data_IF_111261264713
#
_entry.id   IF_111261264713
#
_cell.length_a   1.000
_cell.length_b   1.000
_cell.length_c   1.000
_cell.angle_alpha   90.00
_cell.angle_beta   90.00
_cell.angle_gamma   90.00
#
_symmetry.space_group_name_H-M   'P 1'
#
loop_
_entity.id
_entity.type
_entity.pdbx_description
1 polymer ?
#
# COMPACT_ATOMS: atom_id res chain seq x y z
N UNK A 1 -7.44 -8.98 -6.72
CA UNK A 1 -6.69 -8.08 -7.44
C UNK A 1 -6.05 -7.45 -7.17
N UNK A 2 -5.17 -6.95 -7.32
CA UNK A 2 -4.69 -4.92 -6.78
C UNK A 2 -4.93 -4.44 -8.34
N UNK A 3 -5.36 -3.28 -7.27
CA UNK A 3 -6.05 -1.97 -8.13
C UNK A 3 -4.95 -0.51 -8.48
N UNK A 4 -4.80 0.36 -9.59
CA UNK A 4 -4.08 1.23 -9.07
C UNK A 4 -5.35 2.47 -9.74
N UNK A 5 -5.37 3.68 -8.46
CA UNK A 5 -5.80 4.86 -8.97
C UNK A 5 -4.65 6.02 -9.84
N UNK A 6 -5.94 5.93 -11.04
CA UNK A 6 -4.84 7.33 -12.17
C UNK A 6 -6.12 8.50 -12.35
N UNK A 7 -6.90 7.98 -12.91
CA UNK A 7 -7.92 8.73 -13.41
C UNK A 7 -9.34 8.17 -13.05
N UNK A 8 -9.51 6.84 -12.58
CA UNK A 8 -10.08 5.61 -12.27
C UNK A 8 -9.45 4.39 -11.45
N UNK A 9 -10.13 3.78 -10.64
CA UNK A 9 -9.39 2.20 -10.60
C UNK A 9 -9.39 1.24 -12.07
N UNK A 10 -7.64 1.14 -12.16
CA UNK A 10 -7.48 0.57 -12.92
C UNK A 10 -6.80 -0.84 -12.45
N UNK A 11 -7.16 -2.16 -13.14
CA UNK A 11 -6.72 -3.32 -12.84
C UNK A 11 -5.53 -3.20 -13.33
N UNK A 12 -4.56 -4.01 -12.10
CA UNK A 12 -2.89 -4.09 -12.53
C UNK A 12 -2.70 -5.52 -12.91
N UNK A 13 -1.50 -6.13 -13.80
CA UNK A 13 -1.31 -7.18 -13.91
C UNK A 13 -0.44 -7.95 -12.73
N UNK A 14 -1.69 -8.95 -12.15
CA UNK A 14 -1.13 -9.25 -10.89
C UNK A 14 -0.95 -10.57 -10.78
N UNK A 15 0.52 -11.41 -10.73
CA UNK A 15 0.48 -12.63 -10.95
C UNK A 15 0.34 -14.11 -9.15
N UNK A 16 0.10 -15.01 -9.37
CA UNK A 16 -0.55 -15.39 -7.59
C UNK A 16 1.05 -16.07 -7.95
N UNK A 17 1.97 -15.48 -6.67
CA UNK A 17 3.39 -16.27 -6.02
C UNK A 17 3.28 -17.79 -5.61
N UNK A 18 2.58 -17.42 -4.38
CA UNK A 18 2.41 -18.69 -3.54
C UNK A 18 0.56 -18.30 -2.88
N UNK A 19 0.43 -19.79 -2.62
CA UNK A 19 -0.92 -19.51 -1.90
C UNK A 19 -0.69 -20.80 -0.48
N UNK A 20 -0.76 -20.34 0.13
CA UNK A 20 -0.80 -21.51 1.92
C UNK A 20 -1.95 -21.36 2.15
N UNK A 21 -2.07 -21.84 3.31
CA UNK A 21 -3.59 -22.03 4.09
C UNK A 21 -4.46 -20.80 4.37
N UNK A 22 -3.19 -20.10 4.94
CA UNK A 22 -4.11 -18.87 5.42
C UNK A 22 -3.56 -18.00 4.60
N UNK A 23 -2.35 -17.46 3.63
CA UNK A 23 -2.20 -16.53 3.31
C UNK A 23 -1.86 -16.81 1.70
N UNK A 24 -2.44 -15.78 1.18
CA UNK A 24 -2.05 -15.80 -0.55
C UNK A 24 -0.92 -14.57 -0.86
N UNK A 25 -0.16 -14.48 -1.48
CA UNK A 25 1.06 -14.10 -2.18
C UNK A 25 1.07 -13.21 -3.50
N UNK A 26 1.23 -12.28 -3.76
CA UNK A 26 0.67 -11.72 -4.98
C UNK A 26 1.89 -10.96 -5.72
N UNK A 27 2.12 -11.15 -6.69
CA UNK A 27 3.11 -10.04 -7.74
C UNK A 27 2.31 -9.15 -8.44
N UNK A 28 2.30 -7.26 -8.54
CA UNK A 28 1.63 -6.68 -9.31
C UNK A 28 2.98 -5.77 -9.51
N UNK A 29 2.62 -5.44 -11.46
CA UNK A 29 4.31 -4.53 -12.17
C UNK A 29 3.38 -3.87 -12.03
N UNK A 30 4.05 -2.78 -11.93
CA UNK A 30 3.74 -1.17 -12.00
C UNK A 30 4.63 -0.24 -12.45
N UNK A 31 5.18 0.71 -13.40
CA UNK A 31 5.90 1.83 -13.88
C UNK A 31 5.91 3.09 -13.37
N UNK A 32 5.35 3.34 -11.94
CA UNK A 32 5.03 4.51 -11.34
C UNK A 32 4.84 3.88 -9.90
N UNK A 33 5.07 5.01 -8.66
CA UNK A 33 4.08 5.20 -7.76
C UNK A 33 2.99 5.82 -8.09
N UNK A 34 2.11 5.39 -6.76
CA UNK A 34 0.36 5.54 -6.98
C UNK A 34 -0.21 5.04 -5.96
N UNK A 35 -1.45 5.38 -5.49
CA UNK A 35 -2.38 4.83 -5.07
C UNK A 35 -2.95 3.59 -5.28
N UNK A 36 -3.07 2.24 -4.45
CA UNK A 36 -3.46 1.45 -4.82
C UNK A 36 -4.43 0.42 -3.58
N UNK A 37 -5.25 -0.43 -4.21
CA UNK A 37 -6.37 -0.64 -3.38
C UNK A 37 -6.35 -2.51 -4.04
N UNK A 38 -6.24 -3.32 -2.92
CA UNK A 38 -7.00 -4.58 -3.13
C UNK A 38 -8.58 -4.93 -3.02
N UNK A 39 -8.95 -5.53 -4.37
CA UNK A 39 -9.78 -6.02 -4.49
C UNK A 39 -10.52 -7.15 -4.88
N UNK A 40 -11.45 -7.10 -4.40
CA UNK A 40 -12.31 -8.92 -4.20
C UNK A 40 -13.24 -9.17 -4.86
N UNK A 41 -13.71 -9.76 -5.92
CA UNK A 41 -14.69 -10.15 -6.41
C UNK A 41 -15.89 -11.10 -5.26
N UNK A 42 -17.20 -10.44 -5.02
CA UNK A 42 -17.74 -11.24 -4.43
C UNK A 42 -18.48 -12.70 -4.82
N UNK A 43 -18.00 -13.77 -4.77
CA UNK A 43 -18.75 -14.99 -4.94
C UNK A 43 -19.96 -15.14 -5.63
N UNK A 44 -20.81 -15.03 -6.50
CA UNK A 44 -22.00 -15.43 -6.63
C UNK A 44 -22.38 -16.33 -5.87
N UNK A 45 -23.19 -16.79 -4.97
CA UNK A 45 -23.78 -17.58 -4.19
C UNK A 45 -24.30 -18.90 -5.17
N UNK A 46 -23.50 -19.64 -4.76
CA UNK A 46 -24.25 -20.99 -6.27
C UNK A 46 -25.69 -21.16 -6.41
N UNK A 47 -26.05 -21.04 -7.55
CA UNK A 47 -27.58 -21.05 -7.64
C UNK A 47 -27.51 -22.83 -7.03
N UNK A 48 -28.76 -22.52 -6.22
CA UNK A 48 -29.20 -23.89 -5.91
C UNK A 48 -28.94 -25.12 -6.61
N UNK A 49 -29.13 -26.33 -7.41
CA UNK A 49 -29.27 -26.61 -7.98
C UNK A 49 -30.25 -26.82 -8.46
N UNK A 50 -30.54 -26.78 -9.70
CA UNK A 50 -32.02 -27.01 -10.17
C UNK A 50 -32.54 -28.59 -10.15
N UNK A 51 -33.83 -28.28 -9.46
CA UNK A 51 -34.63 -29.81 -9.11
C UNK A 51 -34.42 -30.86 -10.11
N UNK A 52 -33.49 -31.74 -10.15
CA UNK A 52 -33.40 -32.38 -11.10
C UNK A 52 -34.56 -33.38 -11.54
N UNK A 53 -35.16 -33.83 -12.63
CA UNK A 53 -36.54 -34.81 -12.91
C UNK A 53 -35.75 -35.60 -13.46
N UNK A 54 -36.50 -36.73 -12.74
CA UNK A 54 -35.91 -38.22 -13.24
C UNK A 54 -36.17 -38.38 -14.72
N UNK A 55 -35.16 -39.64 -15.07
CA UNK A 55 -35.55 -40.78 -15.90
C UNK A 55 -35.48 -42.13 -15.10
N UNK A 56 -36.03 -42.81 -14.71
CA UNK A 56 -35.87 -44.59 -14.91
C UNK A 56 -35.94 -44.76 -15.98
N UNK A 57 -34.58 -45.45 -16.16
CA UNK A 57 -34.28 -47.39 -16.20
C UNK A 57 -32.82 -47.73 -16.35
N UNK A 58 -32.82 -49.14 -15.91
CA UNK A 58 -32.01 -50.31 -15.56
C UNK A 58 -30.74 -49.84 -16.09
N UNK A 59 -29.30 -50.13 -15.56
CA UNK A 59 -28.54 -51.18 -15.47
C UNK A 59 -27.72 -51.35 -14.67
N UNK A 60 -26.96 -52.56 -13.66
CA UNK A 60 -26.46 -52.94 -12.82
C UNK A 60 -25.19 -52.80 -12.23
N UNK A 61 -24.36 -52.12 -11.87
CA UNK A 61 -23.04 -52.69 -11.16
C UNK A 61 -22.43 -52.13 -10.28
N UNK A 62 -22.41 -52.14 -9.11
CA UNK A 62 -21.34 -51.84 -7.79
C UNK A 62 -21.03 -50.82 -7.35
N UNK A 63 -20.86 -49.81 -6.56
CA UNK A 63 -21.09 -50.01 -5.21
C UNK A 63 -20.70 -49.21 -3.27
N UNK A 64 -22.14 -50.04 -3.06
CA UNK A 64 -21.89 -49.76 -1.34
C UNK A 64 -21.48 -48.33 -0.93
N UNK A 65 -22.43 -47.48 -0.46
CA UNK A 65 -22.50 -47.83 1.41
C UNK A 65 -22.41 -46.22 2.00
N UNK A 66 -22.48 -45.95 2.78
CA UNK A 66 -23.44 -46.04 3.93
C UNK A 66 -24.74 -44.66 4.20
N UNK A 67 -25.60 -44.66 4.47
CA UNK A 67 -26.84 -43.76 5.14
C UNK A 67 -26.26 -43.39 6.82
N UNK A 68 -26.79 -42.75 7.00
CA UNK A 68 -26.45 -41.98 8.19
C UNK A 68 -27.28 -40.93 8.89
N UNK A 69 -28.65 -40.83 8.74
CA UNK A 69 -29.72 -40.02 9.58
C UNK A 69 -29.08 -38.54 10.07
N UNK A 70 -29.65 -37.72 9.89
CA UNK A 70 -30.29 -36.71 10.40
C UNK A 70 -30.32 -36.77 12.08
N UNK A 71 -29.46 -35.35 12.90
CA UNK A 71 -30.22 -34.99 14.01
C UNK A 71 -30.68 -33.29 13.37
N UNK A 72 -32.13 -33.24 13.85
CA UNK A 72 -32.62 -31.62 13.91
C UNK A 72 -32.07 -31.25 15.07
N UNK A 73 -31.26 -30.07 15.33
CA UNK A 73 -30.60 -29.46 16.55
C UNK A 73 -31.06 -27.67 15.71
N UNK A 74 -32.50 -27.36 16.24
CA UNK A 74 -32.67 -26.42 17.01
C UNK A 74 -32.44 -25.29 16.79
N UNK A 75 -33.48 -24.08 16.68
CA UNK A 75 -33.63 -22.84 16.94
C UNK A 75 -33.20 -22.55 18.34
N UNK A 76 -31.39 -22.00 18.18
CA UNK A 76 -31.19 -21.10 19.60
C UNK A 76 -31.22 -20.07 19.24
N UNK A 77 -32.20 -19.07 20.53
CA UNK A 77 -32.46 -17.76 20.26
C UNK A 77 -31.11 -16.88 20.39
N UNK A 78 -30.97 -15.28 19.47
CA UNK A 78 -30.18 -15.20 19.07
C UNK A 78 -29.88 -14.27 20.37
N UNK A 79 -29.07 -14.38 21.01
CA UNK A 79 -28.39 -13.72 22.22
C UNK A 79 -27.70 -12.54 21.74
N UNK A 80 -28.14 -11.47 22.09
CA UNK A 80 -27.42 -9.86 21.69
C UNK A 80 -25.76 -9.82 21.43
N UNK A 81 -25.64 -10.08 20.25
CA UNK A 81 -24.01 -9.75 20.10
C UNK A 81 -23.94 -8.20 20.49
N UNK A 82 -23.21 -8.38 21.60
CA UNK A 82 -22.32 -6.76 22.65
C UNK A 82 -21.07 -6.41 21.10
N UNK A 83 -21.85 -5.09 20.62
CA UNK A 83 -21.31 -4.71 19.41
C UNK A 83 -19.55 -4.58 19.67
N UNK A 84 -18.84 -5.40 19.27
CA UNK A 84 -17.09 -4.95 19.09
C UNK A 84 -17.09 -3.32 18.78
N UNK A 85 -16.08 -2.67 19.95
CA UNK A 85 -16.18 -1.39 19.42
C UNK A 85 -15.39 -1.07 18.07
N UNK A 86 -16.25 0.10 17.46
CA UNK A 86 -15.93 0.01 15.85
C UNK A 86 -14.37 0.50 15.94
N UNK A 87 -13.16 -0.13 15.78
CA UNK A 87 -11.81 -0.17 15.08
C UNK A 87 -11.52 1.81 14.57
N UNK A 88 -12.61 1.63 13.45
CA UNK A 88 -12.66 3.53 13.50
C UNK A 88 -12.74 4.37 14.28
N UNK A 89 -13.62 4.34 15.15
CA UNK A 89 -13.46 4.94 16.12
C UNK A 89 -12.16 5.07 17.07
N UNK A 90 -11.89 4.35 17.19
CA UNK A 90 -10.01 4.16 17.94
C UNK A 90 -8.99 4.91 16.96
N UNK A 91 -9.22 4.69 15.42
CA UNK A 91 -8.24 5.30 15.11
C UNK A 91 -8.37 7.05 15.04
N UNK A 92 -9.35 7.12 14.84
CA UNK A 92 -9.51 8.86 14.77
C UNK A 92 -9.54 9.45 15.57
N UNK A 93 -10.05 8.55 17.52
CA UNK A 93 -8.86 9.09 18.92
C UNK A 93 -8.07 9.42 18.97
N UNK A 94 -6.99 8.53 18.08
CA UNK A 94 -5.10 8.50 18.14
C UNK A 94 -5.18 9.63 17.25
N UNK A 95 -5.54 10.01 15.97
CA UNK A 95 -5.63 10.81 15.26
C UNK A 95 -5.34 12.42 16.06
N UNK A 96 -6.50 12.28 16.50
CA UNK A 96 -6.99 13.29 17.60
C UNK A 96 -5.41 13.88 18.57
N UNK A 97 -5.47 12.94 19.23
CA UNK A 97 -4.25 12.74 19.95
C UNK A 97 -2.92 13.50 19.50
N UNK A 98 -2.80 12.60 18.57
CA UNK A 98 -1.16 12.88 17.93
C UNK A 98 -0.68 14.33 17.32
N UNK A 99 -2.46 14.52 16.93
CA UNK A 99 -2.43 16.35 15.99
C UNK A 99 -2.42 17.83 17.56
N UNK A 100 -3.30 17.11 18.57
CA UNK A 100 -3.35 17.58 19.66
C UNK A 100 -1.66 17.90 20.48
N UNK A 101 -0.99 16.49 20.37
CA UNK A 101 0.61 17.14 20.76
C UNK A 101 1.17 17.69 20.11
N UNK A 102 0.79 17.47 18.58
CA UNK A 102 1.74 18.45 17.77
C UNK A 102 1.97 19.66 17.78
N UNK A 103 0.37 20.55 18.00
CA UNK A 103 0.05 21.62 18.26
C UNK A 103 0.65 22.04 19.46
N UNK A 104 0.67 21.07 21.02
CA UNK A 104 0.99 21.90 22.13
C UNK A 104 2.77 21.86 22.07
N UNK A 105 3.46 20.76 21.22
CA UNK A 105 4.20 21.19 21.46
C UNK A 105 4.94 22.80 20.50
N UNK A 106 4.19 22.55 19.61
CA UNK A 106 4.83 23.77 18.20
C UNK A 106 4.47 25.03 19.17
N UNK A 107 3.45 25.05 20.39
CA UNK A 107 3.30 26.54 20.53
C UNK A 107 4.23 26.95 21.89
N UNK A 108 5.29 25.60 22.22
CA UNK A 108 5.68 25.29 23.69
C UNK A 108 7.27 26.30 22.75
N UNK A 109 7.85 25.83 21.58
CA UNK A 109 8.62 26.33 20.32
C UNK A 109 8.56 27.63 20.37
N UNK A 110 7.28 27.96 19.66
CA UNK A 110 6.87 29.47 19.46
C UNK A 110 6.79 30.44 20.59
N UNK A 111 6.71 30.07 21.63
CA UNK A 111 7.21 30.77 23.41
C UNK A 111 8.46 30.75 23.40
N UNK A 112 9.49 29.81 23.31
CA UNK A 112 10.87 30.15 23.83
C UNK A 112 11.52 31.17 22.78
N UNK A 113 11.04 30.78 21.92
CA UNK A 113 11.62 31.67 20.48
C UNK A 113 11.46 33.36 20.81
N UNK A 114 10.13 33.58 21.18
CA UNK A 114 10.13 35.05 21.33
C UNK A 114 10.81 35.26 22.53
N UNK A 115 11.18 35.23 23.49
CA UNK A 115 12.12 35.31 24.66
C UNK A 115 13.81 36.07 24.40
N UNK A 116 14.14 34.89 23.88
CA UNK A 116 15.34 34.86 23.54
C UNK A 116 15.93 36.07 22.13
N UNK A 117 14.88 37.11 21.41
CA UNK A 117 14.77 37.92 20.82
C UNK A 117 15.39 38.81 22.15
N UNK A 118 15.29 39.13 22.64
CA UNK A 118 14.88 40.17 23.73
C UNK A 118 16.26 40.52 24.84
N UNK A 119 17.02 39.76 24.48
CA UNK A 119 18.19 39.99 25.46
C UNK A 119 19.77 39.50 24.82
N UNK A 120 19.99 39.50 22.89
CA UNK A 120 20.99 39.75 22.50
C UNK A 120 21.59 40.82 22.65
N UNK A 121 22.33 41.40 23.30
CA UNK A 121 23.30 42.88 22.95
C UNK A 121 23.67 42.33 21.36
N UNK A 122 23.49 43.75 20.84
CA UNK A 122 24.37 43.56 19.49
C UNK A 122 25.67 43.07 19.27
N UNK A 123 26.44 41.86 18.59
CA UNK A 123 27.18 41.75 18.45
C UNK A 123 28.27 42.40 18.09
N UNK A 124 29.11 42.96 18.78
CA UNK A 124 30.24 43.77 18.33
C UNK A 124 30.98 43.44 16.69
N UNK A 125 30.68 43.50 15.93
CA UNK A 125 31.34 42.86 14.46
C UNK A 125 32.54 43.64 14.58
N UNK A 126 33.79 42.77 15.46
CA UNK A 126 35.03 42.96 15.04
C UNK A 126 35.13 42.16 13.52
N UNK A 127 35.49 43.40 12.52
CA UNK A 127 36.03 42.90 11.30
C UNK A 127 37.15 41.53 11.20
N UNK A 128 37.55 40.39 11.50
CA UNK A 128 38.58 40.01 11.14
C UNK A 128 38.06 39.34 9.49
N UNK A 129 39.03 40.01 8.70
CA UNK A 129 38.70 39.59 7.49
C UNK A 129 39.72 39.11 7.18
N UNK A 130 39.76 37.44 7.72
CA UNK A 130 40.70 36.59 7.48
C UNK A 130 40.32 35.46 6.07
N UNK A 131 40.32 36.11 5.05
CA UNK A 131 40.02 35.16 3.74
C UNK A 131 39.78 33.35 3.69
N UNK A 132 39.30 32.47 3.95
CA UNK A 132 39.55 31.34 3.96
C UNK A 132 40.24 30.94 2.49
N UNK A 133 40.90 30.26 2.19
CA UNK A 133 41.80 29.73 0.86
C UNK A 133 41.39 28.79 0.53
N UNK A 134 40.48 28.31 0.38
CA UNK A 134 39.34 26.75 0.23
C UNK A 134 40.00 26.68 -1.30
N UNK A 135 41.01 25.89 -1.18
CA UNK A 135 41.60 25.07 -2.41
C UNK A 135 40.78 24.08 -2.68
N UNK A 136 39.53 24.19 -3.31
CA UNK A 136 38.70 23.44 -4.08
C UNK A 136 39.42 22.51 -5.04
N UNK A 137 39.82 21.27 -4.62
CA UNK A 137 40.05 20.04 -5.49
C UNK A 137 38.82 19.63 -6.35
N UNK A 138 38.52 20.42 -7.70
CA UNK A 138 37.60 19.91 -8.39
C UNK A 138 38.01 18.11 -9.09
N UNK A 139 37.52 17.34 -8.63
CA UNK A 139 37.94 15.79 -9.04
C UNK A 139 37.64 15.88 -10.47
N UNK A 140 37.96 15.71 -11.27
CA UNK A 140 37.10 16.09 -12.56
C UNK A 140 37.10 15.01 -13.49
N UNK A 141 36.88 13.78 -12.87
CA UNK A 141 36.74 12.30 -13.42
C UNK A 141 35.69 12.10 -13.78
N UNK A 142 34.46 12.86 -14.21
CA UNK A 142 33.62 12.77 -14.57
C UNK A 142 32.77 12.82 -16.11
N UNK A 143 33.37 14.05 -16.71
CA UNK A 143 33.02 14.32 -18.08
C UNK A 143 33.14 13.26 -19.18
N UNK A 144 33.86 12.57 -18.84
CA UNK A 144 34.29 11.56 -20.15
C UNK A 144 32.45 10.31 -20.31
N UNK A 145 32.06 10.18 -18.85
CA UNK A 145 31.14 9.25 -19.06
C UNK A 145 29.79 10.52 -20.19
N UNK A 146 29.36 11.39 -20.12
CA UNK A 146 28.23 12.11 -20.63
C UNK A 146 28.65 12.16 -21.84
N UNK A 147 29.80 12.75 -22.74
CA UNK A 147 29.82 12.09 -23.99
C UNK A 147 29.46 10.87 -24.63
N UNK A 148 30.15 9.73 -23.62
CA UNK A 148 29.41 8.75 -24.45
C UNK A 148 28.07 7.89 -24.28
N UNK A 149 27.49 8.46 -22.94
CA UNK A 149 26.05 8.71 -23.34
C UNK A 149 25.60 9.06 -24.29
N UNK A 150 25.85 10.21 -24.74
CA UNK A 150 25.75 10.99 -25.09
C UNK A 150 25.47 10.59 -27.22
N UNK A 151 26.51 10.00 -27.57
CA UNK A 151 27.08 9.18 -28.49
C UNK A 151 26.21 7.71 -28.70
N UNK A 152 25.70 7.04 -27.56
CA UNK A 152 24.84 5.64 -28.07
C UNK A 152 23.42 6.25 -27.83
N UNK A 153 22.79 7.66 -27.36
CA UNK A 153 21.82 7.65 -27.84
C UNK A 153 21.61 8.21 -29.28
N UNK A 154 22.77 9.15 -29.22
CA UNK A 154 22.40 9.33 -31.56
C UNK A 154 22.34 8.08 -32.30
N UNK A 155 23.18 7.17 -31.88
CA UNK A 155 23.69 5.94 -32.58
C UNK A 155 22.46 5.02 -32.90
N UNK A 156 21.57 5.21 -31.83
CA UNK A 156 20.02 4.27 -31.40
C UNK A 156 19.22 5.06 -32.64
N UNK A 157 19.37 6.48 -32.42
CA UNK A 157 18.41 7.01 -33.49
C UNK A 157 18.56 7.03 -34.56
N UNK A 158 19.17 6.41 -35.42
CA UNK A 158 19.95 6.70 -36.87
C UNK A 158 19.44 5.00 -37.47
N UNK A 159 19.56 3.92 -36.09
CA UNK A 159 19.37 2.46 -36.69
C UNK A 159 18.04 2.45 -36.69
N UNK A 160 16.75 3.16 -36.59
CA UNK A 160 15.53 3.21 -36.46
C UNK A 160 14.70 3.76 -37.73
N UNK A 161 15.53 4.51 -38.56
CA UNK A 161 15.02 4.85 -39.79
C UNK A 161 15.82 3.80 -41.29
N UNK A 162 16.26 2.63 -41.21
CA UNK A 162 16.62 1.95 -42.55
C UNK A 162 15.60 0.50 -41.84
#
# INVERSE_FOLDING_TARGET
WLARYENGWNKLKTDLLNSTATVNYYRAYTNAFSYFAIVGEKAQAAQAPAPVVEPVNENPAQQKSVNEETPKEQLTPSEPEKSKPSYVGYVIAILVIIVGVWVARSKVLHKAMKETIKEQPAPVVKNIFTKPKISRKVNSSKTKDLDDIQRRIDGIKRKSRK
#
